data_IF_198746822110
#
_entry.id   IF_198746822110
#
_cell.length_a   1.000
_cell.length_b   1.000
_cell.length_c   1.000
_cell.angle_alpha   90.00
_cell.angle_beta   90.00
_cell.angle_gamma   90.00
#
_symmetry.space_group_name_H-M   'P 1'
#
loop_
_entity.id
_entity.type
_entity.pdbx_description
1 polymer ?
#
# COMPACT_ATOMS: atom_id res chain seq x y z
N UNK A 1 16.09 -2.25 19.56
CA UNK A 1 16.39 -1.00 18.78
C UNK A 1 17.71 -0.17 18.43
N UNK A 2 18.27 -0.38 17.46
CA UNK A 2 19.71 0.16 17.57
C UNK A 2 20.87 0.98 18.19
N UNK A 3 21.52 1.12 18.76
CA UNK A 3 21.80 2.20 19.14
C UNK A 3 21.79 3.55 18.01
N UNK A 4 21.82 3.28 16.64
CA UNK A 4 21.61 4.10 15.76
C UNK A 4 20.45 3.46 14.75
N UNK A 5 19.24 4.08 14.65
CA UNK A 5 18.22 3.62 13.44
C UNK A 5 18.75 3.96 12.18
N UNK A 6 18.16 2.85 11.49
CA UNK A 6 17.87 3.44 9.75
C UNK A 6 16.42 3.70 9.79
N UNK A 7 15.93 5.19 9.56
CA UNK A 7 14.76 5.97 9.56
C UNK A 7 14.67 6.20 7.64
N UNK A 8 13.73 5.50 7.56
CA UNK A 8 13.29 6.12 6.02
C UNK A 8 11.37 6.90 6.30
N UNK A 9 11.90 8.35 5.65
CA UNK A 9 10.78 8.73 5.74
C UNK A 9 10.29 9.34 4.73
N UNK A 10 10.25 8.45 3.34
CA UNK A 10 9.74 8.68 2.23
C UNK A 10 9.44 7.38 2.10
N UNK A 11 8.06 7.16 2.33
CA UNK A 11 7.57 6.10 1.87
C UNK A 11 5.62 5.92 2.23
N UNK A 12 4.85 4.96 1.09
CA UNK A 12 4.37 5.37 0.98
C UNK A 12 3.15 3.91 1.38
N UNK A 13 1.91 4.13 1.65
CA UNK A 13 1.40 2.45 1.58
C UNK A 13 0.07 3.15 1.75
N UNK A 14 -0.76 1.92 0.92
CA UNK A 14 -2.38 1.85 1.23
C UNK A 14 -3.13 1.44 1.76
N UNK A 15 -3.97 1.34 2.80
CA UNK A 15 -4.93 0.27 3.71
C UNK A 15 -5.18 -1.02 2.50
N UNK A 16 -5.12 -1.94 3.45
CA UNK A 16 -5.45 -3.02 2.65
C UNK A 16 -7.04 -3.43 1.64
N UNK A 17 -8.11 -2.51 2.10
CA UNK A 17 -9.52 -2.45 1.40
C UNK A 17 -9.71 -0.91 1.88
N UNK A 18 -10.48 -0.78 0.20
CA UNK A 18 -10.97 0.69 0.33
C UNK A 18 -12.40 0.19 0.35
N UNK A 19 -13.39 1.65 0.74
CA UNK A 19 -14.40 2.07 0.69
C UNK A 19 -14.94 2.09 -0.99
N UNK A 20 -16.08 1.20 -1.20
CA UNK A 20 -16.96 2.11 -2.54
C UNK A 20 -16.89 3.21 -2.61
N UNK A 21 -15.76 4.04 -2.60
CA UNK A 21 -15.71 5.75 -3.40
C UNK A 21 -16.61 6.04 -4.51
N UNK A 22 -17.30 4.88 -5.19
CA UNK A 22 -17.66 5.04 -6.57
C UNK A 22 -19.11 5.43 -6.00
N UNK A 23 -20.14 4.27 -5.50
CA UNK A 23 -21.21 4.71 -4.15
C UNK A 23 -20.98 5.62 -3.29
N UNK A 24 -20.02 5.78 -2.88
CA UNK A 24 -19.65 7.35 -1.54
C UNK A 24 -20.19 8.47 -2.45
N UNK A 25 -19.73 9.06 -3.50
CA UNK A 25 -19.62 10.27 -4.10
C UNK A 25 -20.43 10.83 -5.76
N UNK A 26 -20.64 9.05 -5.89
CA UNK A 26 -21.52 9.40 -7.38
C UNK A 26 -21.24 10.02 -9.20
N UNK A 27 -19.58 10.30 -8.77
CA UNK A 27 -18.73 10.61 -9.74
C UNK A 27 -17.65 9.44 -9.59
N UNK A 28 -17.07 9.49 -11.20
CA UNK A 28 -15.98 8.70 -11.22
C UNK A 28 -15.13 8.62 -12.76
N UNK A 29 -14.25 7.87 -12.66
CA UNK A 29 -13.87 6.81 -12.24
C UNK A 29 -13.11 7.35 -10.75
N UNK A 30 -13.46 5.61 -9.42
CA UNK A 30 -12.26 5.94 -8.52
C UNK A 30 -11.77 5.05 -8.56
N UNK A 31 -10.31 5.24 -7.98
CA UNK A 31 -9.21 4.10 -7.86
C UNK A 31 -9.68 3.12 -6.69
N UNK A 32 -9.56 1.64 -7.25
CA UNK A 32 -9.74 0.42 -5.98
C UNK A 32 -8.44 -0.19 -6.29
N UNK A 33 -8.74 -1.07 -5.21
CA UNK A 33 -7.43 -2.30 -4.71
C UNK A 33 -8.16 -3.72 -5.28
N UNK A 34 -7.80 -4.78 -6.19
CA UNK A 34 -8.19 -5.40 -6.51
C UNK A 34 -7.35 -6.79 -6.26
N UNK A 35 -7.44 -7.73 -5.15
CA UNK A 35 -6.83 -8.60 -4.66
C UNK A 35 -7.11 -9.75 -5.46
N UNK A 36 -5.64 -10.80 -5.64
CA UNK A 36 -5.85 -11.79 -6.26
C UNK A 36 -6.13 -13.02 -5.40
N UNK A 37 -5.77 -14.27 -6.16
CA UNK A 37 -5.76 -15.91 -5.36
C UNK A 37 -4.51 -15.64 -4.63
N UNK A 38 -3.21 -15.05 -5.51
CA UNK A 38 -1.76 -15.75 -5.60
C UNK A 38 -1.66 -14.63 -4.38
N UNK A 39 -2.23 -13.54 -4.07
CA UNK A 39 -1.95 -12.86 -2.56
C UNK A 39 -1.33 -11.24 -3.14
N UNK A 40 -1.27 -11.41 -4.26
CA UNK A 40 -1.04 -10.01 -4.91
C UNK A 40 -1.96 -9.30 -4.95
N UNK A 41 -1.83 -7.89 -5.65
CA UNK A 41 -2.92 -6.94 -5.26
C UNK A 41 -2.64 -5.52 -6.90
N UNK A 42 -3.90 -5.27 -7.22
CA UNK A 42 -3.48 -4.08 -8.40
C UNK A 42 -4.39 -2.99 -7.90
N UNK A 43 -3.95 -1.84 -8.06
CA UNK A 43 -4.60 -0.75 -8.14
C UNK A 43 -5.46 -0.95 -9.83
N UNK A 44 -6.54 -0.30 -9.59
CA UNK A 44 -7.63 -0.50 -10.51
C UNK A 44 -8.36 0.85 -10.75
N UNK A 45 -8.93 1.17 -11.66
CA UNK A 45 -9.61 2.85 -11.82
C UNK A 45 -10.18 2.34 -12.91
N UNK A 46 -11.66 2.99 -13.16
CA UNK A 46 -12.61 2.73 -14.28
C UNK A 46 -12.62 0.80 -14.45
N UNK A 47 -12.38 -0.13 -14.09
CA UNK A 47 -12.20 -1.19 -13.99
C UNK A 47 -11.17 -2.37 -15.21
N UNK A 48 -10.11 -0.88 -14.86
CA UNK A 48 -8.48 -1.25 -15.63
C UNK A 48 -7.64 -1.20 -14.28
N UNK A 49 -6.63 -2.26 -14.72
CA UNK A 49 -5.61 -1.92 -14.04
C UNK A 49 -4.54 -1.53 -14.20
N UNK A 50 -4.54 -0.77 -13.50
CA UNK A 50 -3.72 0.67 -13.56
C UNK A 50 -1.94 0.46 -13.13
N UNK A 51 -1.65 -0.25 -12.34
CA UNK A 51 -0.50 -0.77 -11.44
C UNK A 51 -0.83 -1.95 -10.52
N UNK A 52 0.66 -3.18 -10.81
CA UNK A 52 0.25 -4.02 -9.72
C UNK A 52 1.05 -3.21 -8.41
N UNK A 53 0.83 -3.52 -7.28
CA UNK A 53 1.05 -3.28 -5.84
C UNK A 53 1.88 -4.34 -5.46
N UNK A 54 3.05 -3.96 -4.76
CA UNK A 54 3.88 -5.10 -4.02
C UNK A 54 3.65 -4.91 -2.31
N UNK A 55 2.98 -6.22 -2.16
CA UNK A 55 2.38 -7.05 -1.10
C UNK A 55 2.67 -6.18 0.45
N UNK A 56 3.31 -5.54 0.57
CA UNK A 56 4.20 -4.52 2.00
C UNK A 56 3.77 -3.32 1.34
N UNK A 57 2.79 -2.87 0.38
CA UNK A 57 2.42 -1.61 0.09
C UNK A 57 1.16 -1.81 0.81
N UNK A 58 0.35 -2.48 1.01
CA UNK A 58 -0.72 -3.05 1.98
C UNK A 58 -0.75 -4.28 2.99
N UNK A 59 -0.09 -4.79 3.22
CA UNK A 59 0.06 -5.80 3.80
C UNK A 59 0.89 -5.50 5.09
N UNK A 60 1.32 -5.19 6.29
CA UNK A 60 1.78 -4.95 7.49
C UNK A 60 2.71 -6.00 7.94
N UNK A 61 2.64 -7.57 7.43
CA UNK A 61 3.27 -8.26 8.36
C UNK A 61 4.61 -8.30 6.53
N UNK A 62 4.12 -8.22 4.90
CA UNK A 62 5.07 -8.87 4.33
C UNK A 62 6.36 -7.16 4.37
N UNK A 63 5.50 -5.75 5.08
CA UNK A 63 6.30 -4.84 4.86
C UNK A 63 7.55 -5.24 5.93
N UNK A 64 7.46 -5.42 7.20
CA UNK A 64 8.07 -5.56 8.17
C UNK A 64 9.05 -6.53 7.77
N UNK A 65 9.09 -7.78 6.75
CA UNK A 65 10.05 -8.29 6.34
C UNK A 65 10.47 -7.69 4.90
N UNK A 66 10.52 -6.90 4.44
CA UNK A 66 10.77 -6.02 3.53
C UNK A 66 11.76 -5.14 4.33
N UNK A 67 11.14 -4.42 5.04
CA UNK A 67 12.08 -3.70 6.42
C UNK A 67 13.19 -4.61 6.96
N UNK A 68 13.24 -5.75 7.49
CA UNK A 68 14.34 -6.32 7.61
C UNK A 68 15.23 -6.80 6.74
N UNK A 69 14.46 -6.67 5.83
CA UNK A 69 15.62 -7.59 4.18
C UNK A 69 16.34 -6.14 4.05
N UNK A 70 15.64 -4.90 4.07
CA UNK A 70 15.94 -3.47 3.21
C UNK A 70 17.31 -3.37 4.98
N UNK A 71 17.00 -3.07 6.40
CA UNK A 71 17.67 -2.37 6.87
C UNK A 71 17.04 -1.82 7.34
N UNK A 72 16.07 -1.33 7.33
CA UNK A 72 15.26 -0.40 7.91
C UNK A 72 14.64 -0.60 8.98
N UNK A 73 15.12 0.56 10.14
CA UNK A 73 14.68 0.12 11.48
C UNK A 73 12.98 0.67 11.60
N UNK A 74 13.09 1.96 11.11
CA UNK A 74 11.58 2.59 11.27
C UNK A 74 10.86 3.54 9.71
N UNK A 75 9.75 3.24 9.09
CA UNK A 75 9.39 3.78 8.12
C UNK A 75 8.50 5.24 8.55
N UNK A 76 8.38 5.94 8.87
CA UNK A 76 7.72 7.34 8.63
C UNK A 76 6.42 6.74 7.69
N UNK A 77 5.24 6.91 8.02
CA UNK A 77 4.57 6.38 6.82
C UNK A 77 3.59 7.48 6.22
N UNK A 78 3.38 7.93 5.10
CA UNK A 78 2.94 9.35 4.44
C UNK A 78 1.81 8.90 4.14
N UNK A 79 0.42 9.78 3.99
CA UNK A 79 -0.62 9.59 3.62
C UNK A 79 -0.80 10.55 2.45
N UNK A 80 -0.55 10.52 1.08
CA UNK A 80 -0.50 11.55 0.37
C UNK A 80 -2.57 12.01 0.12
N UNK A 81 -2.35 13.22 0.67
CA UNK A 81 -4.34 13.38 0.70
C UNK A 81 -4.80 13.91 -0.39
#
# INVERSE_FOLDING_TARGET
MRPNPVIDVHTHVVPERWDDWGVRHAVGPWPAIAHHDDGSASLVVGGKAVRALETGAFKVAARLQDMDRGGVDVHAIHRRR
#
